data_IF_039587496973
#
_entry.id   IF_039587496973
#
_cell.length_a   1.000
_cell.length_b   1.000
_cell.length_c   1.000
_cell.angle_alpha   90.00
_cell.angle_beta   90.00
_cell.angle_gamma   90.00
#
_symmetry.space_group_name_H-M   'P 1'
#
loop_
_entity.id
_entity.type
_entity.pdbx_description
1 polymer ?
#
# COMPACT_ATOMS: atom_id res chain seq x y z
N UNK A 1 -8.64 -14.86 -0.85
CA UNK A 1 -8.05 -14.25 0.56
C UNK A 1 -6.55 -14.32 0.20
N UNK A 2 -5.74 -13.65 0.58
CA UNK A 2 -3.92 -13.52 0.47
C UNK A 2 -3.59 -14.99 1.57
N UNK A 3 -4.36 -15.22 2.44
CA UNK A 3 -4.00 -16.73 3.25
C UNK A 3 -4.16 -17.53 2.44
N UNK A 4 -4.99 -17.75 1.79
CA UNK A 4 -4.93 -18.78 0.72
C UNK A 4 -4.34 -18.88 -0.73
N UNK A 5 -3.01 -18.11 -0.76
CA UNK A 5 -2.60 -17.83 -1.93
C UNK A 5 -1.22 -18.30 -1.41
N UNK A 6 -1.33 -18.53 0.54
CA UNK A 6 0.06 -18.62 0.54
C UNK A 6 1.13 -17.81 1.57
N UNK A 7 -0.16 -16.34 1.40
CA UNK A 7 0.66 -15.38 2.69
C UNK A 7 -0.03 -15.07 3.53
N UNK A 8 1.08 -14.74 4.94
CA UNK A 8 -0.03 -14.43 5.92
C UNK A 8 -0.61 -13.72 6.00
N UNK A 9 -1.65 -13.59 7.60
CA UNK A 9 -2.27 -12.40 7.61
C UNK A 9 -1.87 -10.78 7.40
N UNK A 10 -3.00 -10.21 6.44
CA UNK A 10 -2.94 -8.88 6.25
C UNK A 10 -2.39 -7.78 7.63
N UNK A 11 -0.84 -7.51 7.47
CA UNK A 11 -0.79 -6.79 8.39
C UNK A 11 -1.01 -5.21 8.49
N UNK A 12 -1.82 -4.34 7.76
CA UNK A 12 -2.02 -3.09 6.73
C UNK A 12 -2.67 -2.50 8.03
N UNK A 13 -1.77 -1.92 8.89
CA UNK A 13 -2.56 -0.62 9.92
C UNK A 13 -3.52 0.53 8.79
N UNK A 14 -4.79 0.24 10.14
CA UNK A 14 -5.82 0.97 9.50
C UNK A 14 -6.34 2.76 10.86
N UNK A 15 -5.57 3.93 10.44
CA UNK A 15 -6.13 4.81 11.30
C UNK A 15 -6.71 5.74 11.01
N UNK A 16 -7.04 6.81 11.48
CA UNK A 16 -7.71 8.21 11.05
C UNK A 16 -6.20 9.14 11.29
N UNK A 17 -6.28 10.00 10.49
CA UNK A 17 -5.08 11.05 10.75
C UNK A 17 -5.40 11.61 12.52
N UNK A 18 -6.67 11.91 12.88
CA UNK A 18 -7.05 12.05 14.10
C UNK A 18 -6.48 11.50 15.17
N UNK A 19 -6.64 10.05 14.95
CA UNK A 19 -5.96 9.09 16.06
C UNK A 19 -4.79 8.53 15.68
N UNK A 20 -3.76 9.21 15.16
CA UNK A 20 -2.78 9.11 14.66
C UNK A 20 -1.67 10.19 15.98
N UNK A 21 -1.10 9.40 16.81
CA UNK A 21 -0.17 9.99 18.17
C UNK A 21 0.84 11.22 17.49
N UNK A 22 0.90 10.94 16.03
CA UNK A 22 2.27 11.70 15.48
C UNK A 22 1.34 12.35 14.26
N UNK A 23 1.90 13.42 13.88
CA UNK A 23 1.60 14.62 12.92
C UNK A 23 1.82 14.10 11.88
N UNK A 24 1.12 14.14 10.56
CA UNK A 24 1.95 14.28 9.39
C UNK A 24 2.38 15.16 9.11
N UNK A 25 3.86 14.65 8.49
CA UNK A 25 4.99 15.63 8.34
C UNK A 25 5.50 15.71 6.75
N UNK A 26 5.78 16.51 6.37
CA UNK A 26 6.50 16.41 4.57
C UNK A 26 7.84 15.75 5.17
N UNK A 27 8.18 14.60 4.20
CA UNK A 27 10.00 14.20 4.09
C UNK A 27 10.39 15.73 2.91
N UNK A 28 11.54 15.36 3.40
CA UNK A 28 12.58 16.51 2.55
C UNK A 28 12.28 16.76 1.14
N UNK A 29 12.92 17.77 0.18
CA UNK A 29 12.41 18.03 -1.19
C UNK A 29 12.87 16.98 -2.21
N UNK A 30 14.01 16.87 -1.91
CA UNK A 30 14.15 15.57 -2.38
C UNK A 30 13.86 14.16 -2.76
N UNK A 31 13.16 13.93 -1.84
CA UNK A 31 11.98 12.80 -1.83
C UNK A 31 11.00 13.20 -2.87
N UNK A 32 10.70 14.30 -2.79
CA UNK A 32 9.58 14.87 -3.56
C UNK A 32 10.00 14.02 -5.02
N UNK A 33 8.63 13.51 -5.61
CA UNK A 33 8.46 13.58 -6.94
C UNK A 33 9.93 13.01 -7.05
N UNK A 34 10.50 11.60 -6.74
CA UNK A 34 12.05 11.13 -6.59
C UNK A 34 12.14 9.93 -8.04
N UNK A 35 11.51 9.40 -8.24
CA UNK A 35 11.40 8.90 -9.32
C UNK A 35 11.33 9.31 -10.91
N UNK A 36 10.33 10.71 -10.73
CA UNK A 36 10.29 11.73 -12.17
C UNK A 36 11.65 12.36 -12.49
N UNK A 37 12.44 12.68 -10.89
CA UNK A 37 13.65 13.63 -10.61
C UNK A 37 14.94 12.57 -11.14
N UNK A 38 14.69 10.95 -10.95
CA UNK A 38 15.46 9.59 -11.15
C UNK A 38 14.61 8.59 -11.86
N UNK A 39 14.81 8.48 -13.82
CA UNK A 39 13.84 7.87 -14.25
C UNK A 39 14.46 6.57 -14.30
N UNK A 40 15.68 6.10 -13.73
CA UNK A 40 16.18 4.60 -13.58
C UNK A 40 16.34 4.39 -11.86
N UNK A 41 15.50 5.29 -11.12
CA UNK A 41 15.58 5.13 -9.45
C UNK A 41 15.20 4.14 -8.58
N UNK A 42 15.80 3.62 -7.64
CA UNK A 42 14.34 2.31 -7.19
C UNK A 42 13.33 2.85 -6.50
N UNK A 43 12.36 2.32 -7.49
CA UNK A 43 11.07 2.36 -6.95
C UNK A 43 10.92 1.34 -5.72
N UNK A 44 11.05 0.11 -5.86
CA UNK A 44 11.03 -1.31 -4.80
C UNK A 44 9.38 -1.59 -4.83
N UNK A 45 8.35 -1.30 -5.65
CA UNK A 45 7.21 -1.66 -5.37
C UNK A 45 7.31 -3.00 -6.36
N UNK A 46 6.88 -4.35 -5.44
CA UNK A 46 6.79 -5.28 -5.65
C UNK A 46 5.42 -5.83 -5.17
N UNK A 47 4.27 -5.80 -5.91
CA UNK A 47 2.96 -6.59 -6.40
C UNK A 47 3.12 -7.90 -5.30
N UNK A 48 2.00 -8.59 -4.87
CA UNK A 48 1.20 -9.57 -4.61
C UNK A 48 1.15 -10.57 -5.69
N UNK A 49 0.96 -9.75 -7.05
CA UNK A 49 1.01 -11.61 -8.38
C UNK A 49 -0.17 -11.81 -8.20
N UNK A 50 -0.99 -11.42 -6.97
CA UNK A 50 -2.70 -11.94 -7.22
C UNK A 50 -3.17 -10.63 -7.65
N UNK A 51 -4.25 -11.05 -9.13
CA UNK A 51 -5.55 -10.50 -9.59
C UNK A 51 -6.71 -9.79 -8.15
N UNK A 52 -6.85 -8.23 -8.20
CA UNK A 52 -7.89 -7.92 -7.27
C UNK A 52 -8.85 -8.50 -8.17
N UNK A 53 -10.48 -9.35 -7.44
CA UNK A 53 -11.38 -9.27 -8.29
C UNK A 53 -12.00 -7.98 -8.46
N UNK A 54 -12.72 -7.36 -9.67
CA UNK A 54 -12.88 -5.92 -10.58
C UNK A 54 -14.24 -6.18 -9.81
N UNK A 55 -14.93 -5.71 -9.40
CA UNK A 55 -16.65 -5.56 -8.59
C UNK A 55 -16.95 -5.86 -7.19
N UNK A 56 -17.84 -5.73 -6.86
CA UNK A 56 -19.00 -6.72 -5.70
C UNK A 56 -19.22 -7.65 -6.07
N UNK A 57 -18.79 -8.51 -5.26
CA UNK A 57 -19.52 -10.21 -5.07
C UNK A 57 -19.90 -10.14 -4.23
N UNK A 58 -21.29 -10.27 -3.89
CA UNK A 58 -22.14 -10.77 -2.70
C UNK A 58 -21.67 -11.97 -2.63
N UNK A 59 -21.29 -12.21 -1.29
CA UNK A 59 -21.31 -13.45 -0.62
C UNK A 59 -22.71 -14.09 -0.26
N UNK A 60 -22.66 -14.85 -0.85
CA UNK A 60 -24.26 -15.66 -0.45
C UNK A 60 -23.99 -17.08 0.97
N UNK A 61 -24.44 -16.18 1.68
CA UNK A 61 -25.13 -16.78 3.24
C UNK A 61 -26.24 -17.70 2.84
#
# INVERSE_FOLDING_TARGET
MLTSAGFDEITTEIQSLEDLSSNWFYAEDYHQQYLSKNPGGYCGLGSTGMSCPVGLTKENN
#
